data_IF_877927169105
#
_entry.id   IF_877927169105
#
_cell.length_a   1.000
_cell.length_b   1.000
_cell.length_c   1.000
_cell.angle_alpha   90.00
_cell.angle_beta   90.00
_cell.angle_gamma   90.00
#
_symmetry.space_group_name_H-M   'P 1'
#
loop_
_entity.id
_entity.type
_entity.pdbx_description
1 polymer ?
#
# COMPACT_ATOMS: atom_id res chain seq x y z
N UNK A 1 1.56 9.65 11.95
CA UNK A 1 2.49 9.98 11.04
C UNK A 1 1.82 10.44 10.09
N UNK A 2 1.92 11.43 9.40
CA UNK A 2 0.83 12.00 8.33
C UNK A 2 1.01 11.55 7.21
N UNK A 3 0.35 10.64 6.04
CA UNK A 3 0.48 9.69 5.22
C UNK A 3 0.27 10.70 3.70
N UNK A 4 2.05 11.41 3.26
CA UNK A 4 1.52 12.23 1.86
C UNK A 4 0.60 11.49 1.12
N UNK A 5 0.88 10.23 0.83
CA UNK A 5 0.66 9.40 -0.09
C UNK A 5 -0.10 8.38 -0.02
N UNK A 6 -1.72 8.30 -0.10
CA UNK A 6 -2.85 7.13 0.13
C UNK A 6 -2.83 6.77 -1.38
N UNK A 7 -2.86 5.25 -1.63
CA UNK A 7 -3.13 4.41 -2.57
C UNK A 7 -4.03 3.50 -2.37
N UNK A 8 -4.65 3.15 -0.51
CA UNK A 8 -5.47 1.91 0.21
C UNK A 8 -6.81 2.36 0.09
N UNK A 9 -7.60 3.49 0.62
CA UNK A 9 -8.78 3.91 0.49
C UNK A 9 -8.97 4.61 -0.83
N UNK A 10 -7.85 5.52 -1.16
CA UNK A 10 -8.23 5.84 -2.73
C UNK A 10 -7.11 6.68 -3.03
N UNK A 11 -7.01 6.99 -4.02
CA UNK A 11 -5.52 7.84 -4.64
C UNK A 11 -5.63 9.24 -4.16
N UNK A 12 -4.64 9.62 -3.35
CA UNK A 12 -4.46 11.03 -3.33
C UNK A 12 -3.14 11.44 -2.48
N UNK A 13 -2.30 12.52 -3.08
CA UNK A 13 -1.19 13.09 -2.60
C UNK A 13 -1.33 13.79 -1.71
N UNK A 14 -0.75 14.48 -0.55
CA UNK A 14 -0.53 15.51 0.39
C UNK A 14 -2.27 15.79 0.11
N UNK A 15 -3.12 15.18 0.69
CA UNK A 15 -4.96 15.36 0.57
C UNK A 15 -5.15 15.84 -0.77
N UNK A 16 -4.75 16.09 -1.74
CA UNK A 16 -5.17 16.00 -3.10
C UNK A 16 -5.47 14.94 -4.00
N UNK A 17 -6.63 15.01 -4.46
CA UNK A 17 -6.74 13.73 -4.99
C UNK A 17 -6.47 13.45 -6.33
N UNK A 18 -6.34 12.22 -6.88
CA UNK A 18 -5.66 11.74 -8.17
C UNK A 18 -6.80 10.86 -8.35
N UNK A 19 -7.41 12.10 -10.07
CA UNK A 19 -8.47 11.47 -10.42
C UNK A 19 -7.84 10.42 -11.74
N UNK A 20 -6.48 11.10 -12.93
CA UNK A 20 -6.26 10.59 -14.02
C UNK A 20 -5.97 9.18 -13.62
N UNK A 21 -6.37 8.29 -14.52
CA UNK A 21 -6.31 6.80 -14.67
C UNK A 21 -4.43 6.16 -14.78
N UNK A 22 -4.05 7.50 -15.25
CA UNK A 22 -2.73 7.00 -15.89
C UNK A 22 -1.82 7.33 -14.56
N UNK A 23 -1.94 8.51 -13.85
CA UNK A 23 -1.33 9.38 -13.05
C UNK A 23 -1.40 8.14 -11.61
N UNK A 24 -2.53 7.64 -11.61
CA UNK A 24 -3.45 6.84 -10.51
C UNK A 24 -2.19 5.47 -10.39
N UNK A 25 -2.14 4.99 -11.41
CA UNK A 25 -1.23 3.84 -12.18
C UNK A 25 0.01 4.37 -11.71
N UNK A 26 0.59 5.01 -12.26
CA UNK A 26 1.89 5.62 -11.64
C UNK A 26 2.52 5.57 -10.48
N UNK A 27 1.54 6.08 -9.72
CA UNK A 27 1.79 6.22 -8.07
C UNK A 27 1.69 4.69 -7.76
N UNK A 28 0.84 4.01 -8.00
CA UNK A 28 0.85 2.81 -7.72
C UNK A 28 2.26 1.70 -7.96
N UNK A 29 2.31 2.11 -9.09
CA UNK A 29 3.34 1.30 -9.83
C UNK A 29 4.90 1.90 -8.88
N UNK A 30 5.22 2.64 -8.26
CA UNK A 30 6.41 3.30 -8.06
C UNK A 30 6.43 3.22 -6.54
N UNK A 31 5.38 3.22 -5.88
CA UNK A 31 4.96 2.41 -4.14
C UNK A 31 4.93 1.01 -4.12
N UNK A 32 4.56 0.53 -5.54
CA UNK A 32 5.27 -1.36 -5.17
C UNK A 32 6.86 -1.64 -4.56
N UNK A 33 7.67 -0.74 -4.40
CA UNK A 33 8.92 -0.67 -4.52
C UNK A 33 9.49 0.97 -4.15
N UNK A 34 9.28 1.52 -3.06
CA UNK A 34 9.69 2.77 -2.50
C UNK A 34 11.38 3.25 -3.07
N UNK A 35 12.27 2.44 -2.22
CA UNK A 35 13.56 2.48 -2.37
C UNK A 35 14.43 2.06 -3.36
N UNK A 36 14.22 1.31 -4.38
CA UNK A 36 14.77 0.91 -5.63
C UNK A 36 13.79 1.82 -6.80
N UNK A 37 12.61 1.97 -6.80
CA UNK A 37 11.32 2.52 -7.52
C UNK A 37 11.41 1.30 -8.48
N UNK A 38 10.63 1.72 -9.74
CA UNK A 38 10.74 1.04 -11.25
C UNK A 38 10.78 1.64 -12.38
N UNK A 39 11.60 0.66 -13.19
CA UNK A 39 12.24 0.45 -14.50
C UNK A 39 11.44 1.63 -15.57
N UNK A 40 11.89 2.16 -16.57
CA UNK A 40 11.31 3.20 -17.37
C UNK A 40 10.50 1.27 -18.34
N UNK A 41 10.53 0.42 -18.30
CA UNK A 41 10.17 -0.83 -18.96
C UNK A 41 9.23 -0.98 -18.38
N UNK A 42 9.51 -1.54 -16.88
CA UNK A 42 8.57 -1.84 -16.67
C UNK A 42 6.88 -0.23 -16.04
N UNK A 43 7.55 0.85 -15.86
CA UNK A 43 6.65 1.54 -15.98
C UNK A 43 5.55 1.72 -16.92
N UNK A 44 6.09 1.56 -18.19
CA UNK A 44 5.52 1.52 -20.05
C UNK A 44 4.39 0.15 -19.39
N UNK A 45 5.30 -0.79 -19.41
CA UNK A 45 4.24 -1.83 -19.54
C UNK A 45 3.18 -2.45 -18.94
N UNK A 46 3.07 -1.07 -17.47
CA UNK A 46 2.36 -1.89 -16.32
C UNK A 46 1.47 -0.61 -17.17
N UNK A 47 1.60 0.38 -17.41
CA UNK A 47 0.93 1.54 -18.02
C UNK A 47 0.24 1.67 -18.77
N UNK A 48 0.70 0.76 -19.95
CA UNK A 48 0.13 0.49 -20.91
C UNK A 48 -0.04 -1.22 -21.68
N UNK A 49 -0.74 -1.85 -21.19
CA UNK A 49 -0.94 -3.23 -21.48
C UNK A 49 -1.76 -3.79 -22.19
N UNK A 50 -1.88 -2.94 -23.37
CA UNK A 50 -2.46 -3.07 -24.18
C UNK A 50 -2.18 -2.07 -25.49
N UNK A 51 -1.94 -0.92 -25.31
CA UNK A 51 -1.93 -0.89 -26.48
C UNK A 51 -0.46 0.32 -26.13
N UNK A 52 0.67 0.60 -26.97
CA UNK A 52 1.51 1.59 -26.63
C UNK A 52 0.97 2.27 -27.11
N UNK A 53 1.53 3.45 -26.71
CA UNK A 53 2.10 4.96 -27.24
C UNK A 53 2.96 5.11 -29.08
N UNK A 54 3.10 5.67 -29.74
CA UNK A 54 3.96 5.69 -30.65
C UNK A 54 5.56 5.87 -30.26
N UNK A 55 5.96 6.43 -28.98
CA UNK A 55 6.89 6.94 -28.32
C UNK A 55 6.92 6.55 -27.27
N UNK A 56 6.51 5.30 -26.00
CA UNK A 56 6.42 5.62 -24.77
C UNK A 56 6.97 6.33 -23.70
N UNK A 57 8.39 6.12 -24.47
CA UNK A 57 9.42 6.66 -22.88
C UNK A 57 9.00 8.34 -22.66
N UNK A 58 8.73 8.72 -24.07
CA UNK A 58 8.61 10.37 -24.15
C UNK A 58 6.68 10.28 -23.89
N UNK A 59 6.23 9.23 -23.69
CA UNK A 59 4.89 9.74 -23.02
C UNK A 59 4.96 9.60 -21.39
N UNK A 60 5.77 8.56 -20.83
CA UNK A 60 5.89 8.29 -19.72
C UNK A 60 6.85 9.91 -19.03
N UNK A 61 7.41 10.56 -19.61
CA UNK A 61 8.19 11.44 -19.29
C UNK A 61 7.45 12.76 -19.29
N UNK A 62 6.45 12.46 -20.37
CA UNK A 62 5.28 13.85 -20.37
C UNK A 62 4.28 13.10 -19.03
N UNK A 63 3.88 11.98 -18.56
CA UNK A 63 3.20 11.90 -17.25
C UNK A 63 4.35 12.19 -16.10
N UNK A 64 4.95 11.69 -15.96
CA UNK A 64 6.27 12.20 -14.70
C UNK A 64 5.94 13.94 -14.40
N UNK A 65 6.47 14.60 -16.02
CA UNK A 65 6.36 16.00 -15.79
C UNK A 65 4.91 16.40 -15.27
N UNK A 66 3.93 15.92 -15.89
CA UNK A 66 2.48 16.26 -15.39
C UNK A 66 2.36 16.48 -13.82
N UNK A 67 2.96 14.80 -13.33
CA UNK A 67 2.12 14.54 -12.13
C UNK A 67 3.49 15.10 -10.86
N UNK A 68 4.67 15.56 -11.36
CA UNK A 68 5.67 16.82 -10.55
C UNK A 68 5.11 18.18 -10.09
N UNK A 69 4.15 18.57 -11.59
CA UNK A 69 3.51 19.89 -11.46
C UNK A 69 2.33 19.93 -10.86
N UNK A 70 1.50 18.94 -10.38
CA UNK A 70 0.56 18.35 -9.88
C UNK A 70 0.48 17.94 -8.65
N UNK A 71 1.32 17.51 -7.99
CA UNK A 71 1.62 16.58 -6.91
C UNK A 71 3.14 17.64 -6.41
N UNK A 72 3.63 18.26 -6.90
CA UNK A 72 5.05 18.41 -6.25
C UNK A 72 6.52 17.76 -7.05
N UNK A 73 7.70 18.96 -7.06
CA UNK A 73 8.54 18.64 -8.17
C UNK A 73 9.18 17.34 -6.99
N UNK A 74 9.41 17.30 -5.75
CA UNK A 74 9.86 16.34 -5.00
C UNK A 74 9.55 15.21 -4.81
N UNK A 75 7.96 15.09 -5.43
CA UNK A 75 7.47 13.70 -4.90
C UNK A 75 7.52 12.72 -5.50
N UNK A 76 8.50 12.67 -7.30
CA UNK A 76 9.13 12.07 -8.26
C UNK A 76 10.31 12.47 -8.45
N UNK A 77 11.16 11.25 -8.25
CA UNK A 77 12.82 11.59 -8.93
C UNK A 77 13.22 10.48 -10.02
N UNK A 78 13.80 11.09 -10.66
CA UNK A 78 14.36 10.38 -12.08
C UNK A 78 15.44 9.52 -11.39
N UNK A 79 16.06 8.06 -11.67
CA UNK A 79 16.94 7.36 -11.50
C UNK A 79 17.26 6.77 -12.40
N UNK A 80 18.89 6.34 -12.57
CA UNK A 80 19.41 5.65 -13.88
C UNK A 80 18.58 5.24 -14.78
N UNK A 81 17.61 3.53 -14.22
CA UNK A 81 16.64 3.65 -14.95
C UNK A 81 15.40 3.44 -14.80
N UNK A 82 15.25 4.65 -14.73
CA UNK A 82 13.46 4.86 -14.25
C UNK A 82 13.24 5.84 -13.82
N UNK A 83 12.22 5.66 -12.71
CA UNK A 83 11.78 6.78 -11.66
C UNK A 83 11.19 6.01 -10.15
N UNK A 84 11.31 6.84 -8.81
CA UNK A 84 10.83 6.57 -7.89
C UNK A 84 10.41 7.37 -7.13
N UNK A 85 9.86 7.01 -6.04
CA UNK A 85 8.53 8.05 -5.12
C UNK A 85 10.17 8.79 -4.44
N UNK A 86 9.88 10.29 -3.51
CA UNK A 86 10.99 10.66 -2.90
C UNK A 86 10.38 10.07 -1.49
N UNK A 87 9.49 9.52 -0.85
CA UNK A 87 8.75 9.80 0.06
C UNK A 87 9.27 8.60 0.80
N UNK A 88 9.12 9.10 2.39
CA UNK A 88 9.53 7.88 3.58
C UNK A 88 8.54 7.03 3.06
N UNK A 89 8.74 5.09 3.83
CA UNK A 89 7.94 4.65 3.54
C UNK A 89 6.70 4.87 4.63
N UNK A 90 6.62 5.75 5.94
CA UNK A 90 5.85 6.19 6.57
C UNK A 90 5.10 7.20 6.03
N UNK A 91 4.73 7.74 5.05
CA UNK A 91 3.95 8.96 4.18
C UNK A 91 3.31 8.01 3.36
N UNK A 92 3.90 6.59 3.06
CA UNK A 92 2.84 5.87 2.29
C UNK A 92 2.18 5.17 2.64
N UNK A 93 0.81 4.83 2.52
CA UNK A 93 -0.04 4.39 3.29
C UNK A 93 -0.02 2.81 3.08
N UNK A 94 0.66 2.01 1.87
CA UNK A 94 0.48 0.94 1.15
C UNK A 94 1.82 0.58 2.04
N UNK A 95 3.01 1.59 1.93
CA UNK A 95 4.42 0.74 2.43
C UNK A 95 4.26 1.02 4.35
N UNK A 96 3.62 1.80 4.72
CA UNK A 96 3.44 2.03 5.87
C UNK A 96 2.38 0.95 6.74
N UNK A 97 1.90 0.18 6.14
CA UNK A 97 0.84 -1.06 6.36
C UNK A 97 2.00 -1.90 6.42
N UNK A 98 3.26 -2.41 5.75
CA UNK A 98 4.24 -3.09 6.29
C UNK A 98 4.56 -3.37 6.82
N UNK A 99 5.53 -1.51 7.50
CA UNK A 99 6.01 -1.30 8.64
C UNK A 99 5.18 -1.38 9.93
N UNK A 100 4.25 -1.21 9.84
CA UNK A 100 3.06 -1.66 10.75
C UNK A 100 2.83 -3.24 11.42
N UNK A 101 2.91 -3.89 10.32
CA UNK A 101 2.98 -5.32 10.24
C UNK A 101 4.33 -5.93 10.85
N UNK A 102 5.62 -5.63 10.64
CA UNK A 102 6.76 -5.54 10.78
C UNK A 102 6.57 -5.40 12.54
N UNK A 103 6.19 -4.20 12.75
CA UNK A 103 6.28 -3.58 14.30
C UNK A 103 5.12 -4.14 15.00
N UNK A 104 4.36 -4.68 14.84
CA UNK A 104 3.19 -5.80 15.71
C UNK A 104 4.05 -6.92 16.07
N UNK A 105 4.79 -7.68 14.77
CA UNK A 105 5.57 -8.59 15.18
C UNK A 105 6.55 -9.05 16.09
N UNK A 106 6.99 -7.69 15.56
CA UNK A 106 8.07 -7.48 16.39
C UNK A 106 8.10 -7.52 17.77
N UNK A 107 7.05 -6.71 18.16
CA UNK A 107 6.25 -6.37 19.99
C UNK A 107 5.45 -7.92 20.18
N UNK A 108 5.18 -8.68 19.48
CA UNK A 108 4.73 -10.18 19.97
C UNK A 108 5.23 -11.12 20.29
N UNK A 109 6.48 -10.88 19.74
CA UNK A 109 7.88 -11.43 19.99
C UNK A 109 8.46 -11.29 21.40
N UNK A 110 8.89 -10.10 21.51
CA UNK A 110 9.21 -9.28 22.90
C UNK A 110 8.19 -9.46 24.06
N UNK A 111 7.12 -10.09 23.68
CA UNK A 111 6.00 -9.84 24.74
C UNK A 111 4.99 -9.11 25.11
N UNK A 112 5.27 -7.71 23.94
CA UNK A 112 4.53 -6.59 24.21
C UNK A 112 3.36 -6.86 23.21
N UNK A 113 2.28 -7.28 24.00
CA UNK A 113 1.29 -7.80 23.40
C UNK A 113 0.40 -6.32 23.03
N UNK A 114 0.17 -4.95 24.17
CA UNK A 114 -0.73 -3.95 23.85
C UNK A 114 0.54 -2.88 22.59
N UNK A 115 1.50 -3.59 22.53
CA UNK A 115 1.95 -2.36 21.28
C UNK A 115 2.37 -3.13 20.27
N UNK A 116 1.89 -4.75 20.09
CA UNK A 116 1.67 -5.57 19.40
C UNK A 116 0.30 -5.10 18.92
N UNK A 117 -0.72 -4.86 19.45
CA UNK A 117 -2.20 -4.68 19.00
C UNK A 117 -2.37 -3.28 18.75
N UNK A 118 -1.52 -2.19 19.38
CA UNK A 118 -1.39 -0.92 19.20
C UNK A 118 -1.24 -0.67 17.44
N UNK A 119 0.31 -0.94 17.23
CA UNK A 119 0.90 -1.72 15.62
C UNK A 119 -0.35 -2.52 14.86
N UNK A 120 -0.88 -3.56 15.32
CA UNK A 120 -2.05 -3.83 14.51
C UNK A 120 -3.24 -2.87 14.06
N UNK A 121 -3.45 -2.33 14.93
CA UNK A 121 -4.55 -1.77 14.52
C UNK A 121 -4.05 -0.49 13.89
N UNK A 122 -3.13 0.27 14.28
CA UNK A 122 -2.77 1.33 13.12
C UNK A 122 -2.50 0.90 11.70
N UNK A 123 -1.92 -0.17 11.39
CA UNK A 123 -1.66 -0.63 10.37
C UNK A 123 -2.85 -0.83 9.71
N UNK A 124 -3.97 -1.90 10.39
CA UNK A 124 -5.40 -1.81 10.12
C UNK A 124 -6.16 -0.67 9.72
N UNK A 125 -6.15 0.79 10.40
CA UNK A 125 -6.80 1.53 9.95
C UNK A 125 -6.50 2.78 8.93
N UNK A 126 -5.52 2.16 8.40
CA UNK A 126 -4.66 2.58 6.76
C UNK A 126 -5.37 1.64 5.76
N UNK A 127 -6.14 0.56 5.73
CA UNK A 127 -6.81 -0.28 4.97
C UNK A 127 -8.50 -0.07 4.94
N UNK A 128 -8.72 0.74 6.51
CA UNK A 128 -10.35 1.24 6.24
C UNK A 128 -10.60 2.05 5.26
N UNK A 129 -11.89 1.34 4.25
CA UNK A 129 -12.55 1.74 3.34
C UNK A 129 -11.84 1.51 2.04
N UNK A 130 -10.94 0.96 2.25
CA UNK A 130 -10.39 0.09 1.04
C UNK A 130 -11.42 -0.75 -0.18
N UNK A 131 -11.68 -0.36 -1.41
CA UNK A 131 -12.39 -1.26 -1.85
C UNK A 131 -11.81 -2.28 -2.17
N UNK A 132 -12.60 -3.17 -2.13
CA UNK A 132 -12.66 -4.43 -2.31
C UNK A 132 -12.55 -4.61 -4.08
N UNK A 133 -11.46 -5.84 -4.42
CA UNK A 133 -11.16 -5.57 -5.92
C UNK A 133 -11.75 -5.61 -7.16
N UNK A 134 -12.41 -4.13 -7.59
CA UNK A 134 -13.35 -4.28 -8.40
C UNK A 134 -12.33 -3.90 -9.52
N UNK A 135 -11.21 -3.69 -9.26
CA UNK A 135 -10.23 -2.74 -10.72
C UNK A 135 -9.39 -4.02 -11.20
N UNK A 136 -10.54 -3.89 -12.72
CA UNK A 136 -10.01 -4.94 -13.57
C UNK A 136 -8.19 -5.23 -13.48
N UNK A 137 -7.67 -6.68 -13.50
CA UNK A 137 -6.86 -7.03 -13.75
C UNK A 137 -5.27 -6.80 -14.14
N UNK A 138 -6.07 -5.10 -15.16
CA UNK A 138 -4.83 -4.44 -15.94
C UNK A 138 -4.66 -3.01 -15.03
N UNK A 139 -4.94 -2.66 -14.04
CA UNK A 139 -5.25 -1.79 -13.19
C UNK A 139 -4.20 -2.02 -12.01
N UNK A 140 -3.02 -1.24 -12.05
CA UNK A 140 -1.72 -1.18 -10.96
C UNK A 140 -2.40 -0.71 -9.78
N UNK A 141 -3.37 0.18 -9.59
CA UNK A 141 -3.99 0.34 -8.25
C UNK A 141 -4.44 -1.05 -7.33
N UNK A 142 -5.64 -1.61 -8.33
CA UNK A 142 -5.91 -2.79 -8.05
C UNK A 142 -5.16 -3.99 -7.36
N UNK A 143 -3.75 -3.52 -8.44
CA UNK A 143 -2.51 -4.57 -8.57
C UNK A 143 -1.97 -4.74 -6.96
N UNK A 144 -2.07 -3.31 -6.87
CA UNK A 144 -1.00 -3.30 -5.52
C UNK A 144 -1.67 -3.83 -4.15
N UNK A 145 -3.39 -3.25 -4.25
CA UNK A 145 -4.13 -3.84 -3.04
C UNK A 145 -3.92 -5.27 -2.83
N UNK A 146 -3.76 -5.90 -4.14
CA UNK A 146 -4.17 -7.60 -3.98
C UNK A 146 -2.85 -7.71 -3.55
N UNK A 147 -1.45 -7.24 -4.00
CA UNK A 147 -0.41 -7.40 -3.69
C UNK A 147 -0.24 -7.62 -2.04
N UNK A 148 -0.81 -6.15 -1.51
CA UNK A 148 -1.03 -5.71 0.73
C UNK A 148 -2.16 -6.51 0.94
N UNK A 149 -3.07 -7.17 0.75
CA UNK A 149 -4.03 -8.22 1.04
C UNK A 149 -3.93 -8.76 2.04
N UNK A 150 -2.91 -9.60 1.93
CA UNK A 150 -1.76 -10.47 2.77
C UNK A 150 -1.28 -10.12 3.99
N UNK A 151 -0.83 -9.07 3.64
CA UNK A 151 -0.39 -8.07 5.08
C UNK A 151 -1.21 -7.90 5.84
N UNK A 152 -2.36 -7.18 5.43
CA UNK A 152 -3.99 -6.56 5.83
C UNK A 152 -3.89 -7.80 6.80
N UNK A 153 -4.15 -9.25 6.31
CA UNK A 153 -4.57 -10.15 6.77
C UNK A 153 -4.12 -10.48 7.86
N UNK A 154 -2.77 -10.45 7.81
CA UNK A 154 -1.30 -10.41 8.91
C UNK A 154 -1.73 -10.02 10.34
N UNK A 155 -2.39 -8.39 9.87
CA UNK A 155 -2.25 -7.35 11.02
C UNK A 155 -3.85 -8.08 11.27
N UNK A 156 -4.88 -8.27 10.95
CA UNK A 156 -6.12 -8.88 11.94
C UNK A 156 -6.02 -9.99 12.49
N UNK A 157 -4.89 -11.02 12.08
CA UNK A 157 -4.62 -12.01 12.97
C UNK A 157 -3.85 -11.92 14.07
N UNK A 158 -2.65 -10.91 13.90
CA UNK A 158 -2.01 -10.48 14.81
C UNK A 158 -3.18 -9.43 15.87
N UNK A 159 -4.02 -8.62 15.96
CA UNK A 159 -4.89 -8.20 16.64
C UNK A 159 -5.73 -8.96 17.12
N UNK A 160 -6.28 -9.97 16.59
CA UNK A 160 -6.70 -11.19 17.39
C UNK A 160 -6.19 -12.17 18.45
N UNK A 161 -4.73 -11.89 18.00
CA UNK A 161 -3.84 -12.94 19.02
C UNK A 161 -3.39 -11.95 20.19
N UNK A 162 -2.93 -10.68 19.86
CA UNK A 162 -2.88 -10.17 21.05
C UNK A 162 -3.87 -9.23 22.08
N UNK A 163 -5.59 -9.37 21.32
CA UNK A 163 -6.44 -9.06 22.19
C UNK A 163 -6.72 -10.26 23.38
N UNK A 164 -6.19 -11.69 22.72
CA UNK A 164 -6.74 -12.66 23.54
C UNK A 164 -5.48 -12.76 24.53
N UNK A 165 -4.28 -12.40 23.91
CA UNK A 165 -3.17 -12.50 25.16
C UNK A 165 -2.96 -11.54 25.87
N UNK A 166 -4.19 -10.55 25.81
CA UNK A 166 -4.30 -9.43 26.92
C UNK A 166 -5.47 -9.70 27.92
N UNK A 167 -6.69 -11.43 27.44
CA UNK A 167 -7.66 -11.60 28.05
C UNK A 167 -8.69 -10.35 27.80
N UNK A 168 -8.80 -9.89 26.16
CA UNK A 168 -9.20 -9.26 25.75
C UNK A 168 -10.87 -9.78 24.68
N UNK A 169 -10.99 -10.97 25.70
CA UNK A 169 -11.83 -12.20 24.88
C UNK A 169 -12.95 -11.67 23.73
N UNK A 170 -13.60 -11.10 24.78
CA UNK A 170 -15.14 -10.51 23.94
C UNK A 170 -14.74 -9.33 22.16
N UNK A 171 -13.44 -9.04 22.33
CA UNK A 171 -12.94 -7.81 21.43
C UNK A 171 -11.81 -8.80 20.39
N UNK A 172 -11.49 -10.48 21.00
CA UNK A 172 -10.92 -10.97 19.94
C UNK A 172 -11.70 -11.89 19.33
N UNK A 173 -13.22 -12.25 19.61
CA UNK A 173 -13.48 -12.84 18.90
C UNK A 173 -14.31 -12.75 17.47
N UNK A 174 -14.19 -10.85 17.12
CA UNK A 174 -14.80 -10.61 15.90
C UNK A 174 -13.47 -10.91 14.56
N UNK A 175 -12.60 -10.35 15.11
CA UNK A 175 -11.31 -10.11 14.13
C UNK A 175 -11.00 -11.92 14.20
N UNK A 176 -11.12 -12.94 15.22
CA UNK A 176 -10.82 -14.07 15.05
C UNK A 176 -11.65 -14.89 14.22
N UNK A 177 -12.98 -14.62 13.99
CA UNK A 177 -13.93 -15.38 13.07
C UNK A 177 -13.49 -15.05 11.60
N UNK A 178 -12.83 -13.85 11.32
CA UNK A 178 -12.28 -13.03 10.09
C UNK A 178 -10.98 -14.25 9.63
N UNK A 179 -10.04 -14.11 10.50
CA UNK A 179 -8.79 -14.92 10.50
C UNK A 179 -9.31 -16.17 10.13
N UNK A 180 -10.01 -16.96 10.82
CA UNK A 180 -10.65 -18.14 10.73
C UNK A 180 -11.39 -18.79 9.46
N UNK A 181 -12.51 -17.67 8.93
CA UNK A 181 -12.60 -17.66 7.88
C UNK A 181 -12.01 -17.65 6.24
N UNK A 182 -10.71 -16.54 6.47
CA UNK A 182 -9.52 -16.42 5.74
C UNK A 182 -8.38 -17.83 5.78
N UNK A 183 -8.50 -18.49 6.47
CA UNK A 183 -6.96 -19.59 6.98
C UNK A 183 -8.11 -20.72 7.98
N UNK A 184 -8.69 -21.51 7.39
CA UNK A 184 -9.44 -22.41 8.28
C UNK A 184 -8.53 -23.65 9.05
N UNK A 185 -7.02 -23.93 8.51
CA UNK A 185 -6.44 -24.41 9.11
C UNK A 185 -4.92 -24.03 9.77
N UNK A 186 -4.93 -22.83 9.86
CA UNK A 186 -4.32 -22.23 11.29
C UNK A 186 -4.58 -22.27 12.34
N UNK A 187 -3.26 -23.28 12.93
CA UNK A 187 -3.91 -23.56 14.56
C UNK A 187 -3.37 -22.96 15.74
#
# INVERSE_FOLDING_TARGET
MTTDLTLLPRVACRGQEVTAPRLRGLLALLAGDLRAGCSTERLVAGLWPGELPERPGKALQVLVSRARARLGADVIVSTPTGYRLALAEGQVDSSALLLHAAASADRARAGDHAGSLAAAEAGLALWKDTPDGDGGTDDPVAALRTERAPVRDTLVRAQALALARLGRHAEAAGPLAVAASERPRDE
#
